data_IF_753510728146
#
_entry.id   IF_753510728146
#
_cell.length_a   1.000
_cell.length_b   1.000
_cell.length_c   1.000
_cell.angle_alpha   90.00
_cell.angle_beta   90.00
_cell.angle_gamma   90.00
#
_symmetry.space_group_name_H-M   'P 1'
#
loop_
_entity.id
_entity.type
_entity.pdbx_description
1 polymer ?
#
# COMPACT_ATOMS: atom_id res chain seq x y z
N UNK A 1 -9.28 -17.37 25.09
CA UNK A 1 -8.12 -15.96 24.70
C UNK A 1 -8.38 -14.59 25.90
N UNK A 2 -6.34 -14.36 26.14
CA UNK A 2 -6.58 -13.06 26.90
C UNK A 2 -7.35 -12.31 26.47
N UNK A 3 -7.49 -11.07 26.91
CA UNK A 3 -8.08 -9.95 26.77
C UNK A 3 -7.11 -8.95 25.43
N UNK A 4 -5.38 -9.23 25.45
CA UNK A 4 -4.67 -8.84 24.76
C UNK A 4 -4.65 -9.49 23.58
N UNK A 5 -4.69 -10.73 23.73
CA UNK A 5 -5.18 -11.35 22.33
C UNK A 5 -6.28 -11.35 21.51
N UNK A 6 -7.39 -10.93 22.16
CA UNK A 6 -8.70 -10.26 21.85
C UNK A 6 -8.70 -9.27 21.17
N UNK A 7 -7.84 -8.18 21.37
CA UNK A 7 -7.71 -6.75 20.93
C UNK A 7 -7.08 -6.67 19.77
N UNK A 8 -5.55 -7.74 20.15
CA UNK A 8 -4.71 -7.71 18.49
C UNK A 8 -5.49 -8.65 17.30
N UNK A 9 -6.61 -9.17 17.60
CA UNK A 9 -6.89 -9.91 16.58
C UNK A 9 -8.95 -9.33 16.24
N UNK A 10 -9.17 -8.20 16.95
CA UNK A 10 -9.70 -7.40 16.63
C UNK A 10 -8.95 -6.31 15.95
N UNK A 11 -7.91 -6.03 15.89
CA UNK A 11 -7.06 -5.22 15.17
C UNK A 11 -7.16 -5.74 13.65
N UNK A 12 -6.41 -6.85 13.77
CA UNK A 12 -5.97 -7.24 12.42
C UNK A 12 -7.06 -7.78 11.48
N UNK A 13 -8.05 -7.97 12.68
CA UNK A 13 -9.77 -8.08 11.63
C UNK A 13 -9.92 -6.89 10.81
N UNK A 14 -9.65 -5.65 11.61
CA UNK A 14 -10.02 -4.37 10.87
C UNK A 14 -9.40 -4.22 10.10
N UNK A 15 -8.10 -4.20 10.18
CA UNK A 15 -6.80 -4.23 9.07
C UNK A 15 -7.23 -4.52 8.06
N UNK A 16 -7.80 -5.98 7.99
CA UNK A 16 -7.76 -6.46 6.57
C UNK A 16 -8.77 -6.28 6.01
N UNK A 17 -10.21 -5.97 6.83
CA UNK A 17 -11.15 -5.38 6.28
C UNK A 17 -10.74 -4.11 5.48
N UNK A 18 -9.96 -2.92 6.07
CA UNK A 18 -9.39 -1.85 5.34
C UNK A 18 -9.05 -2.11 3.81
N UNK A 19 -7.42 -3.00 4.43
CA UNK A 19 -6.91 -3.29 3.34
C UNK A 19 -7.61 -3.97 1.58
N UNK A 20 -8.82 -4.89 2.22
CA UNK A 20 -9.34 -5.71 1.14
C UNK A 20 -10.18 -4.30 0.54
N UNK A 21 -11.02 -3.49 1.04
CA UNK A 21 -11.49 -2.66 0.66
C UNK A 21 -10.97 -1.27 -0.17
N UNK A 22 -9.88 -1.17 0.50
CA UNK A 22 -8.70 -0.44 -0.34
C UNK A 22 -7.96 -0.79 -1.86
N UNK A 23 -7.70 -2.43 -1.97
CA UNK A 23 -7.20 -3.14 -2.83
C UNK A 23 -8.35 -2.99 -4.14
N UNK A 24 -9.80 -3.85 -3.66
CA UNK A 24 -10.81 -3.60 -4.40
C UNK A 24 -11.08 -2.07 -5.33
N UNK A 25 -10.58 -0.91 -4.15
CA UNK A 25 -10.93 0.72 -4.95
C UNK A 25 -9.84 0.62 -6.11
N UNK A 26 -8.46 0.40 -5.74
CA UNK A 26 -7.63 0.53 -6.82
C UNK A 26 -7.62 -0.86 -7.98
N UNK A 27 -8.44 -2.03 -7.82
CA UNK A 27 -8.48 -2.92 -8.57
C UNK A 27 -9.50 -2.53 -9.82
N UNK A 28 -10.34 -1.92 -9.20
CA UNK A 28 -11.80 -1.62 -9.87
C UNK A 28 -11.28 -0.57 -10.70
N UNK A 29 -10.18 0.38 -10.85
CA UNK A 29 -9.91 2.14 -11.60
C UNK A 29 -8.75 1.20 -13.30
N UNK A 30 -9.38 2.05 -13.92
CA UNK A 30 -8.40 1.04 -15.17
C UNK A 30 -7.40 2.62 -14.98
N UNK A 31 -6.17 2.14 -15.64
CA UNK A 31 -5.29 3.15 -16.08
C UNK A 31 -5.45 4.74 -16.49
N UNK A 32 -6.23 4.81 -17.13
CA UNK A 32 -6.87 6.13 -17.00
C UNK A 32 -7.69 7.23 -15.59
N UNK A 33 -8.50 6.53 -15.02
CA UNK A 33 -8.59 6.72 -13.99
C UNK A 33 -7.59 6.87 -12.86
N UNK A 34 -6.78 6.15 -12.97
CA UNK A 34 -5.89 6.28 -11.92
C UNK A 34 -5.11 7.18 -12.11
N UNK A 35 -5.18 7.91 -13.21
CA UNK A 35 -4.56 9.47 -13.67
C UNK A 35 -5.36 10.67 -12.89
N UNK A 36 -6.27 9.97 -12.67
CA UNK A 36 -7.66 11.56 -12.23
C UNK A 36 -6.82 11.58 -10.72
N UNK A 37 -7.20 13.38 -10.19
CA UNK A 37 -6.31 13.81 -9.44
C UNK A 37 -7.53 13.50 -8.35
N UNK A 38 -7.54 13.38 -6.92
CA UNK A 38 -8.01 13.51 -6.07
C UNK A 38 -9.11 14.66 -5.90
N UNK A 39 -8.70 15.79 -6.02
CA UNK A 39 -9.01 16.90 -6.30
C UNK A 39 -8.41 18.08 -7.34
N UNK A 40 -8.75 18.93 -7.28
CA UNK A 40 -7.66 20.00 -8.30
C UNK A 40 -6.26 20.17 -7.91
N UNK A 41 -5.51 20.19 -8.47
CA UNK A 41 -3.90 20.14 -7.87
C UNK A 41 -3.79 19.43 -6.56
N UNK A 42 -4.20 18.46 -6.37
CA UNK A 42 -4.11 17.16 -5.41
C UNK A 42 -3.22 16.36 -5.95
N UNK A 43 -2.97 14.93 -5.20
CA UNK A 43 -2.09 13.87 -6.13
C UNK A 43 -3.18 12.91 -7.06
N UNK A 44 -2.78 12.43 -8.03
CA UNK A 44 -3.06 11.72 -8.66
C UNK A 44 -3.48 10.40 -8.02
N UNK A 45 -4.58 9.68 -7.69
CA UNK A 45 -4.69 8.02 -7.61
C UNK A 45 -3.32 7.19 -7.88
N UNK A 46 -3.00 7.11 -8.57
CA UNK A 46 -1.97 6.50 -9.19
C UNK A 46 -0.46 6.74 -8.28
N UNK A 47 -0.25 7.64 -7.98
CA UNK A 47 0.76 8.20 -6.86
C UNK A 47 -0.06 7.86 -5.62
N UNK A 48 -0.94 7.93 -4.72
CA UNK A 48 -1.56 7.27 -3.63
C UNK A 48 -1.52 5.47 -3.79
N UNK A 49 -1.35 5.19 -4.46
CA UNK A 49 -1.35 3.91 -4.77
C UNK A 49 0.16 3.20 -4.31
N UNK A 50 1.19 3.97 -5.11
CA UNK A 50 2.44 3.77 -4.70
C UNK A 50 2.59 4.48 -3.48
N UNK A 51 2.24 5.33 -3.05
CA UNK A 51 2.32 5.64 -1.89
C UNK A 51 2.22 4.85 -0.75
N UNK A 52 0.94 4.30 -0.71
CA UNK A 52 0.15 3.52 0.19
C UNK A 52 1.38 1.79 0.09
N UNK A 53 1.99 1.74 -1.24
CA UNK A 53 2.52 0.48 -1.32
C UNK A 53 3.66 0.55 -0.55
N UNK A 54 4.24 1.75 -0.88
CA UNK A 54 6.25 1.96 0.37
C UNK A 54 5.48 1.89 1.57
N UNK A 55 4.63 2.98 2.00
CA UNK A 55 3.96 3.00 2.98
C UNK A 55 4.24 1.27 3.97
N UNK A 56 3.85 0.67 3.35
CA UNK A 56 3.36 -0.66 3.91
C UNK A 56 4.25 -1.70 3.89
N UNK A 57 4.97 -1.64 2.78
CA UNK A 57 6.40 -2.01 2.62
C UNK A 57 7.49 -1.67 3.61
N UNK A 58 7.32 -0.33 4.20
CA UNK A 58 8.19 -0.06 5.23
C UNK A 58 7.70 -0.05 6.66
N UNK A 59 6.09 -1.16 6.43
CA UNK A 59 5.95 -1.75 8.14
C UNK A 59 6.66 -2.82 8.29
N UNK A 60 7.05 -3.65 7.37
CA UNK A 60 7.77 -5.03 7.74
C UNK A 60 9.05 -4.64 8.58
N UNK A 61 9.72 -4.09 8.20
CA UNK A 61 11.11 -3.84 8.95
C UNK A 61 11.07 -3.23 10.49
N UNK A 62 9.71 -1.98 9.94
CA UNK A 62 10.07 -1.00 11.19
C UNK A 62 8.75 -1.86 12.46
N UNK A 63 8.46 -3.10 11.89
CA UNK A 63 7.71 -4.07 12.72
C UNK A 63 8.50 -5.18 13.35
N UNK A 64 9.64 -5.14 12.55
CA UNK A 64 10.50 -6.34 13.06
C UNK A 64 10.01 -8.01 12.33
N UNK A 65 8.97 -7.50 11.66
CA UNK A 65 8.56 -9.26 11.29
C UNK A 65 8.89 -9.44 9.45
N UNK A 66 10.17 -8.39 8.86
CA UNK A 66 10.01 -8.85 7.98
C UNK A 66 11.44 -7.62 7.32
N UNK A 67 11.35 -8.14 5.75
CA UNK A 67 12.46 -7.16 5.45
C UNK A 67 12.44 -6.33 4.53
N UNK A 68 12.30 -4.54 3.79
CA UNK A 68 12.11 -4.64 2.61
C UNK A 68 12.00 -5.49 0.65
N UNK A 69 10.41 -5.41 0.62
CA UNK A 69 10.49 -5.89 -0.49
C UNK A 69 10.58 -4.79 -1.87
N UNK A 70 10.29 -3.97 -2.30
CA UNK A 70 10.05 -2.88 -3.13
C UNK A 70 10.80 -1.22 -2.40
N UNK A 71 11.68 -1.53 -1.91
CA UNK A 71 12.39 -0.35 -1.31
C UNK A 71 12.79 0.68 -2.24
N UNK A 72 12.89 0.31 -3.77
CA UNK A 72 12.93 1.45 -4.65
C UNK A 72 11.35 2.90 -5.22
N UNK A 73 10.45 1.91 -4.16
CA UNK A 73 9.45 2.84 -4.22
C UNK A 73 9.63 4.37 -3.67
N UNK A 74 10.52 4.40 -2.46
CA UNK A 74 10.76 5.02 -1.21
C UNK A 74 10.88 6.45 -2.67
N UNK A 75 11.81 6.57 -3.49
CA UNK A 75 12.18 7.73 -4.01
C UNK A 75 11.05 8.38 -4.75
N UNK A 76 10.42 7.88 -5.23
CA UNK A 76 9.06 8.26 -5.97
C UNK A 76 8.10 8.78 -5.29
N UNK A 77 8.01 7.88 -4.32
CA UNK A 77 6.55 7.62 -3.53
C UNK A 77 6.39 8.31 -2.29
N UNK A 78 7.95 8.31 -1.76
CA UNK A 78 7.78 8.65 -0.21
C UNK A 78 8.40 10.36 0.02
N UNK A 79 9.73 10.43 -0.61
CA UNK A 79 10.57 11.22 -0.93
C UNK A 79 10.24 12.81 -2.01
N UNK A 80 9.45 12.38 -2.72
CA UNK A 80 9.19 12.97 -3.81
C UNK A 80 8.00 13.83 -3.89
N UNK A 81 7.29 14.94 -4.37
CA UNK A 81 5.76 14.98 -4.85
C UNK A 81 5.95 14.77 -6.11
N UNK A 82 3.77 14.06 -5.64
CA UNK A 82 3.38 13.52 -7.11
C UNK A 82 3.61 14.57 -8.52
N UNK A 83 4.13 14.14 -9.42
CA UNK A 83 4.37 14.89 -10.97
C UNK A 83 5.81 15.12 -10.84
N UNK A 84 6.66 14.61 -9.79
CA UNK A 84 8.24 15.31 -9.55
C UNK A 84 8.92 14.35 -10.18
N UNK A 85 8.91 12.73 -10.57
CA UNK A 85 9.21 12.24 -11.68
C UNK A 85 8.35 11.93 -12.70
N UNK A 86 8.79 12.03 -14.14
CA UNK A 86 8.52 12.12 -15.27
C UNK A 86 7.89 10.77 -15.71
N UNK A 87 8.37 9.49 -15.15
CA UNK A 87 7.76 8.36 -15.53
C UNK A 87 7.81 7.90 -13.86
N UNK A 88 6.56 7.26 -13.77
CA UNK A 88 6.00 6.26 -12.64
C UNK A 88 6.10 4.83 -12.84
N UNK A 89 6.16 3.65 -11.98
CA UNK A 89 5.81 2.26 -12.51
C UNK A 89 4.44 2.28 -13.11
N UNK A 90 4.01 1.72 -13.89
CA UNK A 90 2.45 0.96 -14.36
C UNK A 90 1.84 0.91 -13.19
N UNK A 91 0.23 0.94 -13.70
CA UNK A 91 -0.67 0.64 -12.50
C UNK A 91 -0.50 -0.86 -12.52
N UNK A 92 -0.71 -1.67 -13.56
CA UNK A 92 -0.36 -3.18 -13.42
C UNK A 92 0.77 -3.31 -12.07
N UNK A 93 2.19 -2.92 -12.53
CA UNK A 93 3.58 -3.02 -11.58
C UNK A 93 2.98 -2.61 -10.19
N UNK A 94 2.38 -1.54 -9.88
CA UNK A 94 2.20 -1.50 -8.26
C UNK A 94 0.88 -1.90 -7.60
N UNK A 95 -0.30 -2.55 -8.85
CA UNK A 95 -1.10 -3.32 -7.73
C UNK A 95 -0.35 -4.61 -7.58
N UNK A 96 0.45 -4.94 -8.58
CA UNK A 96 1.64 -6.50 -8.25
C UNK A 96 1.94 -6.42 -6.83
N UNK A 97 2.91 -4.94 -6.53
CA UNK A 97 3.75 -5.17 -5.58
C UNK A 97 2.72 -4.54 -4.53
N UNK A 98 1.98 -4.15 -4.43
CA UNK A 98 0.74 -3.54 -3.46
C UNK A 98 0.04 -5.53 -2.89
N UNK A 99 0.01 -6.03 -3.99
CA UNK A 99 -0.64 -7.13 -3.61
C UNK A 99 0.73 -8.15 -2.67
N UNK A 100 1.81 -7.90 -3.40
CA UNK A 100 2.84 -9.00 -2.50
C UNK A 100 3.19 -8.70 -1.08
N UNK A 101 3.22 -6.97 -1.46
CA UNK A 101 3.54 -6.59 0.43
C UNK A 101 2.23 -6.94 1.16
N UNK A 102 1.06 -6.95 0.59
CA UNK A 102 -0.14 -7.33 1.68
C UNK A 102 -0.02 -8.50 2.19
N UNK A 103 0.48 -9.50 1.00
CA UNK A 103 0.10 -10.91 1.01
C UNK A 103 1.47 -11.06 2.37
N UNK A 104 2.54 -10.85 2.53
CA UNK A 104 3.64 -10.75 3.48
C UNK A 104 3.70 -9.97 4.55
N UNK A 105 2.50 -9.10 4.97
CA UNK A 105 1.84 -8.51 5.96
C UNK A 105 1.33 -9.39 6.83
N UNK A 106 0.22 -9.70 5.74
CA UNK A 106 -0.53 -10.92 6.35
C UNK A 106 -0.27 -11.96 6.79
N UNK A 107 0.94 -12.54 5.99
CA UNK A 107 0.86 -13.53 6.84
C UNK A 107 2.16 -13.66 8.02
N UNK A 108 2.86 -12.25 7.92
CA UNK A 108 3.27 -12.43 9.23
C UNK A 108 2.61 -11.76 10.43
N UNK A 109 1.79 -11.26 10.24
CA UNK A 109 0.50 -11.00 11.50
C UNK A 109 -0.37 -12.72 12.11
N UNK A 110 0.17 -14.00 11.26
CA UNK A 110 -0.76 -14.87 11.38
C UNK A 110 0.16 -15.74 11.62
N UNK A 111 1.76 -15.62 11.78
CA UNK A 111 2.77 -16.61 12.19
C UNK A 111 2.54 -16.52 13.83
#
# INVERSE_FOLDING_TARGET
MSAEQQLVDATLRAWRFNMDRTTKFFDGLSDEQLQAEIAPGRNRLIYLLGHLAAVHDGMLPLLGIGSRLHPELDATFLTTADRSVATLPSAAELKAASAEIDSALSDAFNS
#
